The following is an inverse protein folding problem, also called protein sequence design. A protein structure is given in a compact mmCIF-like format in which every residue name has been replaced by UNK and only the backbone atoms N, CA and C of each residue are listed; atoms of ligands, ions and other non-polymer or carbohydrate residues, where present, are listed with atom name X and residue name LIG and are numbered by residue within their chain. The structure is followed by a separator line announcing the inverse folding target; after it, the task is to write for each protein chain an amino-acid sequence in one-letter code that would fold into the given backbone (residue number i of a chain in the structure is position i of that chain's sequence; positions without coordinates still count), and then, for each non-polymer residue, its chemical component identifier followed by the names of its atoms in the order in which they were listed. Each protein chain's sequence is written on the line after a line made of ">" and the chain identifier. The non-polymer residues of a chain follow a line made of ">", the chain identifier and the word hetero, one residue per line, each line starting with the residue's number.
data_IF_740762887352
#
_entry.id   IF_740762887352
#
_cell.length_a   1.000
_cell.length_b   1.000
_cell.length_c   1.000
_cell.angle_alpha   90.00
_cell.angle_beta   90.00
_cell.angle_gamma   90.00
#
_symmetry.space_group_name_H-M   'P 1'
#
loop_
_entity.id
_entity.type
_entity.pdbx_description
1 polymer ?
#
# COMPACT_ATOMS: atom_id res chain seq x y z
N UNK A 1 -17.14 18.62 18.64
CA UNK A 1 -17.03 19.93 18.09
C UNK A 1 -16.37 19.49 16.66
N UNK A 2 -16.33 20.14 15.75
CA UNK A 2 -16.05 20.36 14.31
C UNK A 2 -14.48 21.00 14.68
N UNK A 3 -13.30 20.25 13.26
CA UNK A 3 -12.01 20.63 13.34
C UNK A 3 -12.04 22.42 12.58
N UNK A 4 -11.34 23.25 13.30
CA UNK A 4 -11.57 24.30 12.89
C UNK A 4 -10.65 24.74 11.76
N UNK A 5 -11.21 24.90 10.14
CA UNK A 5 -9.82 25.16 9.10
C UNK A 5 -9.84 26.52 9.10
N UNK A 6 -10.26 27.41 9.46
CA UNK A 6 -9.79 28.78 9.91
C UNK A 6 -8.69 28.94 10.70
N UNK A 7 -7.89 28.08 10.72
CA UNK A 7 -6.48 28.43 11.61
C UNK A 7 -5.82 27.95 10.13
N UNK A 8 -4.34 28.12 10.90
CA UNK A 8 -3.35 28.21 9.75
C UNK A 8 -2.77 26.65 9.87
N UNK A 9 -1.94 25.96 9.12
CA UNK A 9 -1.53 24.99 9.06
C UNK A 9 -0.66 24.69 10.03
N UNK A 10 0.01 24.87 11.14
CA UNK A 10 0.59 24.87 12.37
C UNK A 10 0.03 25.45 13.10
N UNK A 11 -0.91 25.89 13.30
CA UNK A 11 -1.65 25.86 14.29
C UNK A 11 -2.84 24.59 14.28
N UNK A 12 -3.36 24.10 13.46
CA UNK A 12 -3.86 22.74 12.83
C UNK A 12 -3.08 21.91 13.32
N UNK A 13 -1.74 21.64 13.02
CA UNK A 13 -1.27 20.57 13.20
C UNK A 13 -0.77 20.17 14.69
N UNK A 14 -0.51 21.32 15.89
CA UNK A 14 -0.60 21.48 17.28
C UNK A 14 -1.84 21.37 17.38
N UNK A 15 -2.71 21.54 17.38
CA UNK A 15 -4.31 21.29 17.55
C UNK A 15 -4.07 19.79 17.78
N UNK A 16 -3.62 18.81 16.84
CA UNK A 16 -4.00 17.19 16.90
C UNK A 16 -3.78 16.89 18.53
N UNK A 17 -3.12 17.55 19.07
CA UNK A 17 -2.50 16.85 20.46
C UNK A 17 -3.41 17.39 21.64
N UNK A 18 -4.05 18.27 21.54
CA UNK A 18 -5.36 18.48 22.44
C UNK A 18 -7.24 18.34 21.87
N UNK A 19 -7.09 17.52 20.80
CA UNK A 19 -8.32 16.96 20.07
C UNK A 19 -9.00 15.75 20.45
N UNK A 20 -9.80 15.37 20.24
CA UNK A 20 -10.43 13.91 20.82
C UNK A 20 -9.71 13.02 19.26
N UNK A 21 -9.80 11.98 19.94
CA UNK A 21 -9.24 10.80 19.02
C UNK A 21 -10.20 10.87 17.39
N UNK A 22 -11.60 11.19 17.57
CA UNK A 22 -11.98 11.27 16.44
C UNK A 22 -11.95 12.67 15.38
N UNK A 23 -11.63 14.06 15.56
CA UNK A 23 -11.10 14.66 15.55
C UNK A 23 -9.32 14.91 14.61
N UNK A 24 -8.84 13.95 15.73
CA UNK A 24 -7.40 14.09 15.67
C UNK A 24 -6.98 13.11 14.47
N UNK A 25 -7.90 12.45 14.03
CA UNK A 25 -7.59 11.14 12.94
C UNK A 25 -8.41 12.27 11.72
N UNK A 26 -9.22 12.93 11.47
CA UNK A 26 -9.72 14.55 10.89
C UNK A 26 -8.34 14.89 10.37
N UNK A 27 -8.00 15.63 11.33
CA UNK A 27 -7.13 16.81 11.14
C UNK A 27 -6.09 15.72 10.43
N UNK A 28 -5.28 15.01 10.84
CA UNK A 28 -4.72 14.29 10.41
C UNK A 28 -4.41 13.97 8.82
N UNK A 29 -6.31 13.24 8.46
CA UNK A 29 -6.30 12.87 7.15
C UNK A 29 -6.36 14.20 6.25
N UNK A 30 -6.94 15.58 6.60
CA UNK A 30 -6.60 16.59 6.39
C UNK A 30 -5.04 16.98 5.86
N UNK A 31 -4.39 16.93 6.37
CA UNK A 31 -3.04 17.27 6.19
C UNK A 31 -2.12 16.45 5.62
N UNK A 32 -2.83 15.18 5.58
CA UNK A 32 -2.29 14.02 4.50
C UNK A 32 -2.47 14.62 3.27
N UNK A 33 -4.12 14.38 2.90
CA UNK A 33 -4.63 14.70 1.97
C UNK A 33 -3.87 16.21 1.14
N UNK A 34 -3.57 17.28 2.19
CA UNK A 34 -2.37 18.39 1.37
C UNK A 34 -1.42 18.13 1.20
N UNK A 35 -0.60 17.34 1.99
CA UNK A 35 0.59 16.46 1.71
C UNK A 35 1.04 16.12 0.58
N UNK A 36 -0.04 14.64 0.02
CA UNK A 36 -0.03 14.01 -0.79
C UNK A 36 -0.75 14.77 -1.92
N UNK A 37 -1.25 15.66 -2.00
CA UNK A 37 -1.52 16.64 -3.47
C UNK A 37 -3.10 16.03 -3.62
N UNK A 38 -3.57 14.98 -3.02
CA UNK A 38 -5.05 13.94 -3.37
C UNK A 38 -6.03 14.69 -2.46
N UNK A 39 -6.23 15.83 -2.96
CA UNK A 39 -7.20 16.91 -2.41
C UNK A 39 -8.77 16.91 -3.25
N UNK A 40 -8.91 16.38 -3.94
CA UNK A 40 -10.23 15.99 -4.74
C UNK A 40 -11.33 15.42 -3.72
N UNK A 41 -11.02 13.98 -3.51
CA UNK A 41 -11.77 13.34 -2.80
C UNK A 41 -12.18 13.92 -1.09
N UNK A 42 -10.61 14.38 -0.63
CA UNK A 42 -10.68 14.95 0.55
C UNK A 42 -11.64 16.24 1.21
N UNK A 43 -11.67 16.74 0.19
CA UNK A 43 -12.20 17.98 -0.08
C UNK A 43 -13.90 17.55 -0.53
N UNK A 44 -14.41 16.76 -1.14
CA UNK A 44 -15.64 16.28 -1.39
C UNK A 44 -16.31 15.66 0.31
N UNK A 45 -15.36 14.78 0.80
CA UNK A 45 -15.94 14.39 1.94
C UNK A 45 -16.22 14.83 3.50
N UNK A 46 -15.16 16.20 3.04
CA UNK A 46 -15.41 17.80 4.20
C UNK A 46 -16.66 18.32 3.65
N UNK A 47 -16.96 18.25 2.57
CA UNK A 47 -18.27 19.13 1.84
C UNK A 47 -18.74 18.36 2.36
N UNK A 48 -19.26 16.89 2.10
CA UNK A 48 -20.38 16.05 3.04
C UNK A 48 -20.60 16.21 4.38
N UNK A 49 -19.22 16.23 4.97
CA UNK A 49 -19.53 16.26 6.53
C UNK A 49 -19.73 17.98 7.46
N UNK A 50 -19.62 18.69 7.05
CA UNK A 50 -19.31 20.23 7.26
C UNK A 50 -20.25 21.21 6.19
N UNK A 51 -20.82 22.52 6.69
CA UNK A 51 -21.67 23.20 5.94
C UNK A 51 -20.22 23.78 5.12
N UNK A 52 -20.31 24.43 3.93
CA UNK A 52 -19.35 24.78 2.87
C UNK A 52 -19.32 26.24 3.07
N UNK A 53 -19.80 26.80 4.20
CA UNK A 53 -19.32 28.39 4.42
C UNK A 53 -17.91 28.66 4.36
N UNK A 54 -16.80 28.15 4.79
CA UNK A 54 -15.74 28.61 4.73
C UNK A 54 -14.68 28.30 3.52
N UNK A 55 -15.46 27.31 2.80
CA UNK A 55 -14.95 26.82 1.29
C UNK A 55 -15.42 28.24 0.35
N UNK A 56 -16.77 28.59 0.50
CA UNK A 56 -17.23 29.87 -0.13
C UNK A 56 -16.63 31.23 -0.18
N UNK A 57 -15.81 31.16 1.05
CA UNK A 57 -15.16 32.22 1.61
C UNK A 57 -13.83 32.26 1.02
N UNK A 58 -12.56 31.25 0.96
CA UNK A 58 -11.83 30.41 0.42
C UNK A 58 -11.76 30.88 -1.86
N UNK A 59 -12.96 30.35 -2.05
CA UNK A 59 -13.66 30.35 -3.16
C UNK A 59 -13.96 31.75 -3.59
N UNK A 60 -14.27 32.67 -3.05
CA UNK A 60 -14.47 34.45 -3.50
C UNK A 60 -12.68 34.92 -3.67
N UNK A 61 -11.91 34.52 -2.82
CA UNK A 61 -10.56 34.99 -2.80
C UNK A 61 -9.65 34.27 -4.02
N UNK A 62 -9.93 33.35 -4.85
CA UNK A 62 -9.09 32.73 -5.59
C UNK A 62 -9.76 32.27 -7.11
N UNK A 63 -11.09 32.60 -7.20
CA UNK A 63 -11.67 32.69 -8.12
C UNK A 63 -11.93 33.26 -9.26
N UNK A 64 -11.10 34.49 -9.00
CA UNK A 64 -10.67 35.12 -10.06
C UNK A 64 -9.11 36.15 -10.52
N UNK A 65 -8.23 34.97 -9.28
CA UNK A 65 -6.90 34.93 -9.73
C UNK A 65 -5.95 34.09 -10.62
N UNK A 66 -5.23 34.88 -11.31
CA UNK A 66 -4.40 34.56 -12.19
C UNK A 66 -3.86 32.61 -11.44
N UNK A 67 -3.38 31.82 -12.78
CA UNK A 67 -3.01 30.36 -12.32
C UNK A 67 -1.37 31.06 -11.80
N UNK A 68 -0.78 31.92 -12.16
CA UNK A 68 0.81 32.52 -11.66
C UNK A 68 0.44 32.78 -10.27
N UNK A 69 -0.44 33.94 -9.58
CA UNK A 69 -0.52 33.81 -8.44
C UNK A 69 -1.02 33.06 -7.09
N UNK A 70 -1.39 32.04 -8.17
CA UNK A 70 -1.87 31.18 -7.46
C UNK A 70 -0.48 30.07 -7.11
N UNK A 71 0.22 29.80 -8.02
CA UNK A 71 1.87 29.30 -8.17
C UNK A 71 2.16 30.12 -7.43
N UNK A 72 2.54 31.26 -6.58
CA UNK A 72 2.96 32.01 -6.15
C UNK A 72 2.45 31.99 -4.75
N UNK A 73 1.29 31.83 -4.44
CA UNK A 73 0.49 31.51 -3.50
C UNK A 73 1.13 30.22 -2.81
N UNK A 74 1.75 28.90 -3.50
CA UNK A 74 2.13 27.82 -3.03
C UNK A 74 3.79 27.82 -2.94
N UNK A 75 4.26 28.75 -3.75
CA UNK A 75 5.82 29.06 -3.74
C UNK A 75 5.88 29.95 -2.34
N UNK A 76 5.73 30.62 -2.19
CA UNK A 76 5.80 31.62 -0.66
C UNK A 76 5.39 30.84 0.44
N UNK A 77 5.49 29.78 0.41
CA UNK A 77 5.23 28.14 1.53
C UNK A 77 3.61 28.58 1.87
N UNK A 78 3.52 27.00 2.45
CA UNK A 78 1.57 26.97 3.17
C UNK A 78 1.48 26.57 4.74
N UNK A 79 2.73 26.73 5.11
CA UNK A 79 2.54 27.01 6.67
C UNK A 79 2.04 27.77 7.62
N UNK A 80 2.24 29.01 7.52
CA UNK A 80 1.59 30.16 7.57
C UNK A 80 -0.13 30.39 7.12
N UNK A 81 -0.69 29.60 6.07
CA UNK A 81 -1.68 29.66 5.59
C UNK A 81 -2.69 29.18 6.05
N UNK A 82 -3.67 29.80 5.70
CA UNK A 82 -5.45 29.21 6.10
C UNK A 82 -5.83 28.04 5.53
N UNK A 83 -5.77 26.94 5.98
CA UNK A 83 -5.90 25.43 6.15
C UNK A 83 -7.05 25.35 5.10
N UNK A 84 -8.04 25.96 4.99
CA UNK A 84 -8.89 26.10 3.64
C UNK A 84 -8.45 26.70 2.71
N UNK A 85 -7.95 27.89 2.71
CA UNK A 85 -7.14 27.97 1.27
C UNK A 85 -6.33 27.46 0.67
N UNK A 86 -5.40 26.56 0.97
CA UNK A 86 -4.59 25.52 0.49
C UNK A 86 -5.07 24.66 0.38
N UNK A 87 -6.15 23.72 0.92
CA UNK A 87 -7.02 22.74 0.11
C UNK A 87 -7.85 23.30 -1.12
N UNK A 88 -8.10 24.66 -0.50
CA UNK A 88 -9.24 25.29 -1.63
C UNK A 88 -8.32 25.29 -3.76
N UNK A 89 -6.96 25.90 -3.22
CA UNK A 89 -6.12 26.36 -3.93
C UNK A 89 -5.96 24.61 -4.85
N UNK A 90 -5.39 23.72 -4.07
CA UNK A 90 -4.75 22.50 -4.45
C UNK A 90 -5.86 21.72 -5.21
N UNK A 91 -7.43 21.65 -4.67
CA UNK A 91 -8.80 21.36 -5.63
C UNK A 91 -8.75 22.14 -6.79
N UNK A 92 -8.47 23.30 -7.16
CA UNK A 92 -8.42 24.17 -7.83
C UNK A 92 -7.42 23.72 -9.21
N UNK A 93 -6.32 23.18 -8.89
CA UNK A 93 -4.96 22.58 -9.59
C UNK A 93 -5.48 21.00 -10.08
N UNK A 94 -6.64 20.26 -8.99
CA UNK A 94 -6.29 19.06 -9.61
C UNK A 94 -7.80 18.66 -10.32
N UNK A 95 -8.30 19.68 -10.36
CA UNK A 95 -9.81 19.88 -10.80
C UNK A 95 -9.24 20.24 -12.87
N UNK A 96 -8.11 21.31 -12.85
CA UNK A 96 -7.63 21.61 -13.95
C UNK A 96 -6.84 20.97 -14.75
N UNK A 97 -6.20 19.94 -14.05
CA UNK A 97 -5.40 18.47 -14.04
C UNK A 97 -6.62 17.73 -14.56
N UNK A 98 -7.42 17.44 -13.80
CA UNK A 98 -8.35 15.98 -14.16
C UNK A 98 -9.40 16.48 -15.19
N UNK A 99 -9.59 18.02 -15.55
CA UNK A 99 -10.58 18.24 -16.67
C UNK A 99 -12.12 18.05 -15.54
N UNK A 100 -12.36 17.94 -14.89
CA UNK A 100 -13.73 17.69 -13.94
C UNK A 100 -13.58 18.83 -13.38
N UNK A 101 -15.18 19.41 -14.20
CA UNK A 101 -16.16 20.48 -13.73
C UNK A 101 -16.09 20.51 -12.19
N UNK A 102 -15.86 21.54 -11.93
CA UNK A 102 -16.04 22.49 -10.83
C UNK A 102 -17.52 22.44 -10.08
N UNK A 103 -17.96 21.31 -9.25
CA UNK A 103 -19.61 21.42 -9.38
C UNK A 103 -19.47 22.19 -8.00
N UNK A 104 -19.61 23.63 -7.96
CA UNK A 104 -20.36 23.74 -6.56
C UNK A 104 -22.03 23.90 -7.06
N UNK A 105 -22.37 23.37 -6.86
CA UNK A 105 -23.79 22.87 -6.86
C UNK A 105 -24.41 23.56 -5.69
N UNK A 106 -24.44 25.11 -5.57
CA UNK A 106 -25.93 25.68 -5.76
C UNK A 106 -25.09 26.96 -5.71
N UNK A 107 -25.71 27.78 -6.94
CA UNK A 107 -26.14 29.17 -7.12
C UNK A 107 -24.63 30.24 -7.58
N UNK A 108 -24.94 30.22 -9.10
CA UNK A 108 -24.41 31.14 -9.93
C UNK A 108 -23.29 31.46 -10.62
N UNK A 109 -23.21 31.30 -11.94
CA UNK A 109 -22.00 31.40 -13.31
C UNK A 109 -20.90 32.31 -12.67
N UNK A 110 -20.24 32.27 -13.40
CA UNK A 110 -18.94 33.05 -13.84
C UNK A 110 -18.45 32.17 -14.80
N UNK A 111 -17.87 33.35 -16.07
CA UNK A 111 -17.97 32.95 -17.69
C UNK A 111 -16.37 32.36 -18.13
N UNK A 112 -16.50 32.50 -18.97
CA UNK A 112 -15.67 31.66 -20.09
C UNK A 112 -14.11 33.00 -19.84
N UNK A 113 -12.97 31.53 -20.12
CA UNK A 113 -11.76 33.01 -20.55
C UNK A 113 -10.45 32.21 -20.32
N UNK A 114 -10.28 30.96 -21.48
CA UNK A 114 -9.03 30.75 -22.31
C UNK A 114 -7.95 29.86 -21.88
N UNK A 115 -7.15 29.11 -22.03
CA UNK A 115 -6.29 27.92 -21.92
C UNK A 115 -6.21 27.26 -23.16
N UNK A 116 -4.77 27.58 -24.15
CA UNK A 116 -4.24 27.56 -25.30
C UNK A 116 -3.62 26.00 -25.43
N UNK A 117 -3.84 24.87 -26.49
CA UNK A 117 -3.43 24.05 -26.65
C UNK A 117 -2.06 22.99 -26.87
N UNK A 118 -0.96 24.40 -27.36
CA UNK A 118 0.36 24.03 -27.00
C UNK A 118 1.45 23.57 -26.50
N UNK A 119 0.96 23.98 -25.30
CA UNK A 119 1.75 23.91 -23.78
C UNK A 119 1.18 22.37 -23.06
N UNK A 120 0.11 22.29 -23.43
CA UNK A 120 -0.58 20.70 -22.93
C UNK A 120 0.18 19.46 -23.68
N UNK A 121 0.57 19.78 -24.60
CA UNK A 121 1.58 18.14 -25.34
C UNK A 121 2.47 18.26 -24.84
N UNK A 122 3.63 19.13 -24.81
CA UNK A 122 5.06 19.42 -24.06
C UNK A 122 4.77 18.79 -22.21
N UNK A 123 4.08 19.13 -21.74
CA UNK A 123 3.34 19.03 -20.38
C UNK A 123 2.63 17.21 -20.38
N UNK A 124 1.85 16.84 -21.37
CA UNK A 124 1.49 15.37 -21.38
C UNK A 124 2.88 14.45 -21.24
N UNK A 125 3.81 15.01 -22.99
CA UNK A 125 4.55 14.07 -23.12
C UNK A 125 5.93 13.74 -21.28
N UNK A 126 5.91 14.94 -20.93
CA UNK A 126 7.11 14.60 -19.44
C UNK A 126 5.88 14.60 -18.21
N UNK A 127 4.65 14.68 -18.17
CA UNK A 127 3.74 13.88 -17.23
C UNK A 127 3.90 12.16 -17.99
N UNK A 128 3.68 11.83 -19.19
CA UNK A 128 3.77 10.54 -19.64
C UNK A 128 4.87 9.32 -19.49
N UNK A 129 6.09 10.40 -19.06
CA UNK A 129 7.17 9.38 -18.66
C UNK A 129 7.47 9.35 -17.06
N UNK A 130 6.62 10.43 -16.75
CA UNK A 130 6.35 9.98 -15.15
C UNK A 130 5.36 8.93 -14.25
N UNK A 131 4.48 9.26 -14.83
CA UNK A 131 3.15 8.12 -14.99
C UNK A 131 3.40 7.01 -15.19
N UNK A 132 4.52 6.65 -16.60
CA UNK A 132 5.06 5.07 -16.63
C UNK A 132 5.65 4.58 -15.85
N UNK A 133 6.04 5.25 -14.58
CA UNK A 133 6.62 4.67 -13.32
C UNK A 133 6.37 4.33 -11.99
N UNK A 134 5.47 4.81 -12.25
CA UNK A 134 4.08 4.31 -10.99
C UNK A 134 3.03 3.49 -11.28
N UNK A 135 3.11 2.15 -10.66
CA UNK A 135 2.12 0.73 -11.05
C UNK A 135 0.65 1.51 -10.42
N UNK A 136 0.04 1.24 -11.38
CA UNK A 136 -1.65 1.93 -11.26
C UNK A 136 -2.95 1.21 -10.27
N UNK A 137 -2.19 0.84 -9.25
CA UNK A 137 -3.06 -0.76 -8.25
C UNK A 137 -4.09 0.37 -7.53
N UNK A 138 -5.51 0.17 -7.93
CA UNK A 138 -6.70 0.93 -7.95
C UNK A 138 -6.65 -0.25 -6.71
N UNK A 139 -6.36 -0.22 -5.32
CA UNK A 139 -7.45 -1.27 -4.30
C UNK A 139 -8.63 -0.43 -4.19
N UNK A 140 -9.45 -1.67 -4.33
CA UNK A 140 -10.93 -1.52 -3.99
C UNK A 140 -11.40 -1.51 -2.62
N UNK A 141 -10.68 -2.33 -1.49
CA UNK A 141 -11.01 -2.45 -0.62
C UNK A 141 -9.87 -3.03 0.65
N UNK A 142 -9.58 -2.82 1.74
CA UNK A 142 -8.86 -3.34 2.67
C UNK A 142 -8.50 -4.72 2.73
N UNK A 143 -6.88 -5.48 3.29
CA UNK A 143 -7.35 -6.25 3.00
C UNK A 143 -7.56 -7.13 3.94
N UNK A 144 -7.98 -7.40 5.26
CA UNK A 144 -8.88 -8.06 5.95
C UNK A 144 -10.50 -8.61 5.35
N UNK A 145 -10.77 -7.03 4.88
CA UNK A 145 -12.37 -6.78 4.05
C UNK A 145 -12.02 -8.03 2.91
N UNK A 146 -10.82 -7.87 2.51
CA UNK A 146 -11.23 -8.85 0.97
C UNK A 146 -10.68 -10.17 1.27
N UNK A 147 -10.14 -10.73 2.27
CA UNK A 147 -9.84 -11.95 2.76
C UNK A 147 -10.57 -12.80 3.30
N UNK A 148 -11.93 -11.92 3.78
CA UNK A 148 -13.32 -12.41 4.83
C UNK A 148 -13.95 -12.54 3.48
N UNK A 149 -13.97 -12.02 2.48
CA UNK A 149 -15.17 -12.14 1.07
C UNK A 149 -14.17 -13.22 0.31
N UNK A 150 -12.76 -13.97 -0.01
CA UNK A 150 -12.46 -14.47 -0.96
C UNK A 150 -11.62 -15.70 -0.39
N UNK A 151 -11.42 -15.62 0.66
CA UNK A 151 -10.45 -16.95 1.08
C UNK A 151 -11.10 -18.26 1.25
N UNK A 152 -11.26 -19.03 1.42
CA UNK A 152 -11.60 -20.35 1.63
C UNK A 152 -10.80 -21.17 2.03
N UNK A 153 -10.61 -21.97 3.30
CA UNK A 153 -9.76 -23.09 3.82
C UNK A 153 -10.35 -24.47 2.94
N UNK A 154 -9.26 -25.31 2.66
CA UNK A 154 -9.93 -26.43 1.92
C UNK A 154 -9.55 -27.39 3.25
N UNK A 155 -10.22 -28.15 3.05
CA UNK A 155 -10.08 -29.70 3.98
C UNK A 155 -8.85 -30.15 4.48
N UNK A 156 -7.99 -30.06 3.42
CA UNK A 156 -6.42 -30.69 2.87
C UNK A 156 -5.34 -29.83 3.67
N UNK A 157 -6.12 -28.78 4.22
CA UNK A 157 -5.09 -27.88 4.45
C UNK A 157 -5.47 -26.98 5.68
N UNK A 158 -6.72 -27.52 6.29
CA UNK A 158 -6.94 -26.98 7.04
C UNK A 158 -7.81 -27.68 8.35
N UNK A 159 -7.91 -27.95 9.94
CA UNK A 159 -8.62 -28.42 10.58
C UNK A 159 -9.92 -28.23 10.30
N UNK A 160 -10.66 -26.97 9.98
CA UNK A 160 -11.69 -25.86 9.97
C UNK A 160 -11.86 -25.64 8.62
N UNK A 161 -12.46 -26.39 7.53
CA UNK A 161 -12.31 -25.91 6.22
C UNK A 161 -13.88 -24.89 5.91
N UNK A 162 -14.01 -23.97 5.40
CA UNK A 162 -15.03 -22.94 4.56
C UNK A 162 -14.09 -21.61 4.49
N UNK A 163 -15.40 -20.74 4.52
CA UNK A 163 -14.40 -18.85 4.76
C UNK A 163 -13.72 -19.03 5.56
N UNK A 164 -12.57 -18.20 5.51
CA UNK A 164 -11.79 -17.71 6.28
C UNK A 164 -12.25 -16.55 7.28
N UNK A 165 -12.22 -16.75 8.24
CA UNK A 165 -13.29 -15.35 9.65
C UNK A 165 -12.47 -15.10 10.43
N UNK A 166 -12.04 -13.67 10.31
CA UNK A 166 -11.10 -13.11 11.85
C UNK A 166 -11.68 -13.50 13.16
N UNK A 167 -13.29 -13.42 13.10
CA UNK A 167 -13.97 -13.62 14.25
C UNK A 167 -13.17 -15.06 14.58
N UNK A 168 -12.92 -16.44 14.32
CA UNK A 168 -12.10 -17.04 14.36
C UNK A 168 -10.86 -17.36 15.13
N UNK A 169 -10.02 -16.35 14.55
CA UNK A 169 -8.62 -15.86 15.13
C UNK A 169 -8.60 -14.86 14.72
N UNK A 170 -9.29 -13.49 16.29
CA UNK A 170 -9.14 -12.19 15.77
C UNK A 170 -7.91 -11.71 16.52
N UNK A 171 -7.13 -12.14 17.11
CA UNK A 171 -5.83 -11.65 17.20
C UNK A 171 -4.64 -11.32 15.79
N UNK A 172 -5.17 -12.16 14.97
CA UNK A 172 -4.78 -12.50 13.61
C UNK A 172 -4.89 -10.84 12.90
N UNK A 173 -6.21 -9.82 12.60
CA UNK A 173 -6.55 -9.20 12.35
C UNK A 173 -6.03 -7.71 12.44
N UNK A 174 -5.51 -7.41 13.09
CA UNK A 174 -4.87 -6.39 13.51
C UNK A 174 -3.19 -6.30 12.49
N UNK A 175 -2.35 -7.57 12.67
CA UNK A 175 -1.20 -7.63 11.91
C UNK A 175 -1.55 -8.08 10.33
N UNK A 176 -2.57 -8.85 10.24
CA UNK A 176 -2.87 -8.56 8.42
C UNK A 176 -3.18 -7.08 8.32
N UNK A 177 -3.59 -5.71 8.68
CA UNK A 177 -4.59 -4.88 8.68
C UNK A 177 -2.99 -3.71 8.17
N UNK A 178 -1.76 -4.30 9.44
CA UNK A 178 -0.50 -3.80 8.73
C UNK A 178 0.23 -3.95 7.57
N UNK A 179 -0.23 -5.11 6.63
CA UNK A 179 0.29 -5.29 5.75
C UNK A 179 -0.72 -4.73 4.48
N UNK A 180 -1.67 -4.08 4.84
CA UNK A 180 -2.03 -3.49 3.99
C UNK A 180 -2.22 -2.23 2.87
N UNK A 181 -2.55 -1.99 1.82
CA UNK A 181 -2.16 -1.09 1.30
C UNK A 181 -2.18 0.36 1.86
N UNK A 182 -3.38 -0.03 2.38
CA UNK A 182 -3.80 1.84 3.44
C UNK A 182 -2.92 1.78 4.82
N UNK A 183 -2.23 1.10 4.99
CA UNK A 183 -1.24 0.65 6.26
C UNK A 183 -0.20 1.62 5.90
N UNK A 184 0.30 2.67 6.55
CA UNK A 184 1.65 3.29 6.56
C UNK A 184 2.70 2.33 6.94
N UNK A 185 2.24 1.18 7.93
CA UNK A 185 3.53 0.75 8.28
C UNK A 185 4.26 -0.39 6.86
N UNK A 186 5.33 -0.43 7.08
CA UNK A 186 6.28 -1.06 6.07
C UNK A 186 7.34 -2.26 6.96
N UNK A 187 6.98 -2.68 7.80
CA UNK A 187 7.88 -3.63 8.12
C UNK A 187 6.98 -3.94 9.55
N UNK A 188 6.66 -5.79 9.83
CA UNK A 188 5.81 -6.09 10.38
C UNK A 188 6.86 -7.29 11.19
N UNK A 189 7.03 -7.46 12.05
CA UNK A 189 7.90 -8.49 13.14
C UNK A 189 6.70 -9.56 14.18
N UNK A 190 6.95 -10.19 13.55
CA UNK A 190 5.61 -11.42 14.42
C UNK A 190 6.53 -12.59 15.27
N UNK A 191 6.44 -12.29 16.58
CA UNK A 191 7.28 -13.57 16.92
C UNK A 191 6.24 -14.51 17.83
N UNK A 192 6.28 -15.88 17.49
CA UNK A 192 5.01 -16.37 17.83
C UNK A 192 5.27 -18.11 18.19
N UNK A 193 4.08 -18.57 18.48
CA UNK A 193 4.58 -20.10 19.04
C UNK A 193 4.20 -21.10 17.65
N UNK A 194 5.07 -21.96 17.93
CA UNK A 194 4.69 -23.14 16.88
C UNK A 194 3.01 -23.26 16.60
N UNK A 195 2.73 -24.05 15.00
CA UNK A 195 1.51 -24.08 14.70
C UNK A 195 0.58 -22.73 14.65
N UNK A 196 0.90 -21.45 14.98
CA UNK A 196 0.17 -20.58 15.12
C UNK A 196 -0.01 -19.80 13.22
N UNK A 197 -0.97 -19.40 13.54
CA UNK A 197 -1.65 -18.81 12.11
C UNK A 197 -0.85 -17.62 11.27
N UNK A 198 0.72 -17.90 11.33
CA UNK A 198 1.18 -16.67 10.67
C UNK A 198 1.63 -17.17 9.10
N UNK A 199 1.75 -18.53 8.68
CA UNK A 199 1.56 -18.58 6.98
C UNK A 199 -0.02 -18.45 6.61
N UNK A 200 -1.33 -18.11 7.21
CA UNK A 200 -2.00 -17.74 6.84
C UNK A 200 -2.44 -16.37 6.82
N UNK A 201 -1.40 -15.59 7.74
CA UNK A 201 -1.31 -13.76 7.23
C UNK A 201 -0.42 -13.62 5.99
N UNK A 202 0.18 -14.67 5.95
CA UNK A 202 1.30 -14.42 4.47
C UNK A 202 0.37 -14.80 3.70
N UNK A 203 -0.51 -15.37 3.24
CA UNK A 203 -1.28 -15.90 2.61
C UNK A 203 -2.20 -15.23 1.73
N UNK A 204 -3.02 -14.45 2.90
CA UNK A 204 -4.26 -13.64 3.11
C UNK A 204 -3.69 -12.26 2.13
N UNK A 205 -2.25 -11.90 2.65
CA UNK A 205 -1.45 -10.95 1.61
C UNK A 205 -1.10 -11.57 -0.20
N UNK A 206 -0.63 -12.61 0.19
CA UNK A 206 -0.48 -13.12 -1.08
C UNK A 206 -1.52 -13.06 -2.19
N UNK A 207 -2.66 -13.66 -1.40
CA UNK A 207 -4.39 -13.51 -2.74
C UNK A 207 -4.64 -12.12 -2.77
N UNK A 208 -4.56 -11.46 -1.72
CA UNK A 208 -4.51 -10.00 -2.00
C UNK A 208 -4.05 -8.97 -3.08
N UNK A 209 -2.39 -9.55 -2.92
CA UNK A 209 -1.86 -9.41 -4.16
C UNK A 209 -1.90 -9.37 -5.30
N UNK A 210 -2.50 -10.93 -5.93
CA UNK A 210 -3.09 -11.55 -7.21
C UNK A 210 -4.31 -10.48 -7.56
N UNK A 211 -5.14 -10.62 -6.73
CA UNK A 211 -6.25 -9.71 -7.15
C UNK A 211 -5.73 -8.25 -7.60
N UNK A 212 -5.11 -7.67 -6.95
CA UNK A 212 -4.84 -6.14 -7.09
C UNK A 212 -3.73 -6.05 -8.18
N UNK A 213 -2.64 -7.06 -8.33
CA UNK A 213 -1.34 -7.08 -9.20
C UNK A 213 -0.51 -6.59 -8.42
N UNK A 214 -0.25 -6.50 -7.02
CA UNK A 214 0.24 -5.89 -6.46
C UNK A 214 1.61 -6.69 -6.38
N UNK A 215 2.42 -6.10 -6.42
CA UNK A 215 4.18 -7.10 -6.39
C UNK A 215 4.83 -5.81 -7.26
N UNK A 216 6.63 -7.15 -7.44
CA UNK A 216 7.07 -8.61 -7.14
C UNK A 216 6.61 -8.92 -5.53
N UNK A 217 6.56 -10.27 -5.18
CA UNK A 217 6.69 -10.34 -4.18
C UNK A 217 7.37 -11.66 -3.93
N UNK A 218 8.32 -11.58 -2.66
CA UNK A 218 9.14 -12.59 -2.56
C UNK A 218 8.78 -13.40 -1.48
N UNK A 219 8.69 -14.89 -1.23
CA UNK A 219 8.72 -15.48 -0.30
C UNK A 219 10.19 -16.31 0.53
N UNK A 220 10.15 -15.76 1.41
CA UNK A 220 11.98 -16.71 1.52
C UNK A 220 11.46 -17.61 2.74
N UNK A 221 11.93 -19.10 2.84
CA UNK A 221 12.14 -20.02 3.90
C UNK A 221 13.17 -20.73 4.10
N UNK A 222 13.30 -21.85 4.98
CA UNK A 222 14.75 -22.27 4.89
C UNK A 222 15.13 -22.96 4.15
N UNK A 223 14.26 -23.68 2.98
CA UNK A 223 15.47 -24.23 2.21
C UNK A 223 14.48 -24.31 0.77
N UNK A 224 14.93 -24.21 -0.28
CA UNK A 224 14.26 -23.99 -1.67
C UNK A 224 13.52 -25.74 -1.87
N UNK A 225 13.28 -26.54 -0.61
CA UNK A 225 12.48 -27.53 -1.15
C UNK A 225 11.18 -27.78 -0.82
N UNK A 226 10.77 -26.94 0.63
CA UNK A 226 10.28 -26.63 1.61
C UNK A 226 9.33 -24.90 0.98
N UNK A 227 10.20 -24.23 0.17
CA UNK A 227 9.65 -22.92 -1.00
C UNK A 227 8.91 -23.64 -2.11
N UNK A 228 9.38 -24.55 -2.67
CA UNK A 228 8.34 -25.57 -3.60
C UNK A 228 7.20 -25.98 -3.61
N UNK A 229 7.34 -26.99 -1.77
CA UNK A 229 6.33 -27.51 -0.95
C UNK A 229 5.65 -26.28 -0.59
N UNK A 230 5.71 -25.38 -0.56
CA UNK A 230 4.66 -24.13 -0.05
C UNK A 230 3.63 -23.83 -1.16
N UNK A 231 4.58 -23.85 -2.36
CA UNK A 231 3.70 -22.87 -3.23
C UNK A 231 3.10 -24.06 -4.15
N UNK A 232 2.97 -25.40 -3.87
CA UNK A 232 2.03 -26.76 -4.92
C UNK A 232 1.15 -26.51 -3.12
N UNK A 233 1.05 -27.20 -2.43
CA UNK A 233 0.76 -27.41 -1.58
C UNK A 233 -0.44 -26.40 -0.72
N UNK A 234 0.15 -25.11 -0.96
CA UNK A 234 -0.93 -24.40 0.20
C UNK A 234 -1.14 -22.87 -1.01
N UNK A 235 -0.24 -22.81 -1.46
CA UNK A 235 -0.64 -21.69 -2.49
C UNK A 235 -1.37 -21.59 -3.39
N UNK A 236 -0.79 -22.76 -4.39
CA UNK A 236 -1.80 -23.18 -5.63
C UNK A 236 -3.25 -23.89 -4.77
N UNK A 237 -3.29 -24.27 -4.35
CA UNK A 237 -4.41 -24.90 -3.39
C UNK A 237 -5.31 -23.33 -3.01
N UNK A 238 -5.04 -22.20 -2.47
CA UNK A 238 -5.59 -21.32 -1.88
C UNK A 238 -5.83 -20.65 -2.83
N UNK A 239 -5.53 -20.63 -4.30
CA UNK A 239 -5.75 -19.58 -5.38
C UNK A 239 -6.86 -20.29 -6.25
N UNK A 240 -7.08 -22.06 -6.24
CA UNK A 240 -7.70 -22.96 -6.80
C UNK A 240 -9.12 -22.48 -5.92
N UNK A 241 -9.00 -22.99 -4.08
CA UNK A 241 -10.01 -22.75 -3.45
C UNK A 241 -10.90 -21.06 -3.80
N UNK A 242 -10.13 -19.86 -3.79
CA UNK A 242 -10.45 -18.62 -4.16
C UNK A 242 -10.94 -18.26 -5.66
N UNK A 243 -10.71 -19.41 -6.28
CA UNK A 243 -11.11 -19.14 -8.01
C UNK A 243 -10.70 -18.47 -8.68
N UNK A 244 -9.55 -17.97 -8.67
CA UNK A 244 -8.18 -17.05 -8.64
C UNK A 244 -8.01 -17.40 -9.81
N UNK A 245 -7.65 -19.07 -10.07
CA UNK A 245 -6.67 -19.65 -10.99
C UNK A 245 -6.71 -18.81 -12.65
N UNK A 246 -7.21 -17.91 -13.05
CA UNK A 246 -7.48 -17.28 -14.40
C UNK A 246 -6.36 -16.06 -14.10
N UNK A 247 -6.53 -15.63 -13.17
CA UNK A 247 -5.32 -14.39 -12.97
C UNK A 247 -4.15 -14.95 -12.99
N UNK A 248 -3.44 -15.91 -12.88
CA UNK A 248 -2.14 -16.70 -13.07
C UNK A 248 -1.83 -17.09 -14.64
N UNK A 249 -1.30 -15.52 -15.19
CA UNK A 249 -0.86 -15.58 -16.75
C UNK A 249 1.19 -15.41 -17.12
N UNK A 250 1.05 -15.94 -18.23
CA UNK A 250 2.44 -15.57 -18.33
C UNK A 250 2.70 -14.33 -18.81
N UNK A 251 3.81 -13.42 -18.04
CA UNK A 251 4.40 -11.91 -18.23
C UNK A 251 3.81 -11.38 -19.85
N UNK A 252 4.42 -12.68 -20.30
CA UNK A 252 4.52 -11.81 -21.60
C UNK A 252 3.85 -13.60 -22.96
N UNK A 253 2.91 -12.74 -23.55
CA UNK A 253 2.48 -14.15 -24.58
C UNK A 253 3.09 -14.70 -25.67
N UNK A 254 3.99 -15.38 -25.55
CA UNK A 254 4.87 -15.73 -26.85
C UNK A 254 3.58 -16.66 -27.87
N UNK A 255 4.23 -16.41 -28.70
CA UNK A 255 3.53 -16.75 -30.38
C UNK A 255 3.37 -18.21 -30.28
N UNK A 256 4.53 -19.44 -29.33
CA UNK A 256 4.03 -20.69 -29.22
C UNK A 256 3.69 -20.99 -27.63
N UNK A 257 2.29 -21.59 -27.62
CA UNK A 257 1.46 -21.98 -26.86
C UNK A 257 2.56 -22.24 -25.26
N UNK A 258 4.04 -21.91 -25.10
CA UNK A 258 4.62 -22.93 -24.14
C UNK A 258 4.98 -21.43 -23.14
N UNK A 259 4.39 -20.81 -23.14
CA UNK A 259 4.70 -19.61 -22.05
C UNK A 259 3.97 -19.99 -20.90
N UNK A 260 4.58 -20.56 -19.66
CA UNK A 260 3.52 -20.95 -18.47
C UNK A 260 4.32 -19.26 -17.48
N UNK A 261 2.80 -19.02 -17.08
CA UNK A 261 3.11 -17.88 -15.83
C UNK A 261 3.34 -18.72 -14.12
N UNK A 262 3.13 -20.47 -14.86
CA UNK A 262 3.24 -20.98 -13.48
C UNK A 262 4.52 -22.18 -13.83
N UNK A 263 5.38 -21.61 -12.13
CA UNK A 263 6.16 -22.84 -12.37
C UNK A 263 6.28 -23.25 -10.87
N UNK A 264 6.60 -24.27 -10.26
CA UNK A 264 6.77 -24.88 -8.50
C UNK A 264 7.23 -23.99 -8.12
N UNK A 265 8.13 -22.64 -8.22
CA UNK A 265 8.51 -21.61 -6.95
C UNK A 265 7.96 -20.22 -7.63
N UNK A 266 7.24 -20.07 -8.67
CA UNK A 266 7.08 -18.57 -9.41
C UNK A 266 5.84 -18.72 -9.97
N UNK A 267 5.50 -17.86 -9.54
CA UNK A 267 3.71 -17.48 -10.46
C UNK A 267 3.57 -15.91 -10.98
N UNK A 268 2.87 -15.75 -12.11
CA UNK A 268 2.85 -14.70 -12.34
C UNK A 268 1.53 -13.69 -12.73
N UNK A 269 1.07 -12.80 -12.40
CA UNK A 269 -0.48 -12.43 -12.47
C UNK A 269 -0.29 -10.89 -12.84
N UNK A 270 -1.11 -10.39 -13.58
CA UNK A 270 -1.32 -9.05 -13.81
C UNK A 270 0.02 -8.15 -14.17
N UNK A 271 0.76 -8.67 -14.82
CA UNK A 271 2.13 -7.65 -14.84
C UNK A 271 3.02 -8.43 -14.12
N UNK A 272 2.89 -8.69 -12.95
CA UNK A 272 3.74 -8.71 -11.78
C UNK A 272 4.10 -10.47 -11.30
N UNK A 273 4.34 -10.89 -10.38
CA UNK A 273 4.98 -12.01 -9.74
C UNK A 273 5.20 -12.31 -8.18
N UNK A 274 5.26 -13.56 -8.00
CA UNK A 274 5.65 -13.91 -6.46
C UNK A 274 6.47 -14.98 -7.21
N UNK A 275 7.42 -14.98 -6.04
CA UNK A 275 8.53 -16.40 -6.14
C UNK A 275 9.03 -16.89 -4.48
N UNK A 276 9.23 -18.17 -4.54
CA UNK A 276 9.23 -18.76 -3.16
C UNK A 276 11.10 -19.10 -3.23
N UNK A 277 11.57 -18.82 -2.16
CA UNK A 277 13.05 -19.47 -2.27
C UNK A 277 13.28 -19.44 -0.91
N UNK A 278 14.14 -20.51 -1.16
CA UNK A 278 15.29 -20.95 0.30
C UNK A 278 15.88 -20.16 0.69
N UNK A 279 16.48 -19.45 1.82
CA UNK A 279 17.16 -18.96 2.92
C UNK A 279 18.67 -18.94 2.68
N UNK A 280 19.46 -20.49 2.24
CA UNK A 280 20.42 -20.88 1.85
C UNK A 280 21.15 -20.15 -0.14
N UNK A 281 19.67 -19.89 -0.89
CA UNK A 281 19.97 -19.72 -1.99
C UNK A 281 20.49 -18.34 -2.53
N UNK A 282 21.96 -17.77 -1.50
CA UNK A 282 22.23 -15.96 -2.12
C UNK A 282 22.10 -15.51 -3.26
N UNK A 283 22.34 -16.32 -4.72
CA UNK A 283 21.92 -15.55 -5.95
C UNK A 283 20.90 -15.60 -5.90
N UNK A 284 19.58 -16.48 -5.77
CA UNK A 284 18.23 -16.10 -5.90
C UNK A 284 17.70 -15.11 -5.21
N UNK A 285 18.78 -14.87 -3.78
CA UNK A 285 18.10 -14.06 -3.00
C UNK A 285 18.43 -12.49 -3.43
N UNK A 286 19.51 -12.32 -4.32
CA UNK A 286 19.97 -11.19 -5.09
C UNK A 286 19.79 -10.85 -6.10
N UNK A 287 18.89 -11.48 -6.61
CA UNK A 287 18.72 -11.74 -8.38
C UNK A 287 17.72 -10.54 -8.84
N UNK A 288 16.50 -9.79 -8.35
CA UNK A 288 15.66 -8.86 -8.49
C UNK A 288 15.27 -8.40 -7.72
N UNK A 289 14.66 -7.11 -7.99
CA UNK A 289 14.16 -6.37 -7.25
C UNK A 289 12.48 -6.43 -6.38
N UNK A 290 12.05 -6.46 -5.37
CA UNK A 290 11.10 -6.59 -4.81
C UNK A 290 10.47 -5.89 -3.70
N UNK A 291 8.85 -5.59 -4.23
CA UNK A 291 8.07 -4.79 -3.11
C UNK A 291 7.65 -5.35 -1.87
N UNK A 292 7.74 -6.39 -1.96
CA UNK A 292 6.70 -7.60 -0.82
C UNK A 292 7.67 -8.60 -0.34
N UNK A 293 7.74 -8.42 0.71
CA UNK A 293 9.06 -9.95 1.34
C UNK A 293 8.05 -10.31 2.47
N UNK A 294 8.04 -11.92 2.54
CA UNK A 294 7.45 -12.02 3.31
C UNK A 294 9.11 -13.68 3.93
N UNK A 295 9.36 -13.72 5.19
CA UNK A 295 10.58 -14.24 5.96
C UNK A 295 9.67 -15.13 6.56
N UNK A 296 9.68 -16.03 6.11
CA UNK A 296 9.05 -17.08 7.14
C UNK A 296 9.81 -18.21 8.15
N UNK A 297 9.67 -18.28 9.15
CA UNK A 297 10.92 -18.84 10.26
C UNK A 297 12.59 -18.62 9.94
N UNK A 298 12.54 -17.23 10.18
CA UNK A 298 13.81 -16.51 10.52
C UNK A 298 15.01 -17.17 11.48
N UNK A 299 14.29 -17.71 12.32
CA UNK A 299 15.39 -18.24 13.14
C UNK A 299 15.84 -19.69 12.65
N UNK A 300 15.18 -19.93 11.63
CA UNK A 300 14.97 -21.41 10.84
C UNK A 300 16.83 -21.20 9.62
N UNK A 301 17.52 -20.41 9.68
CA UNK A 301 17.88 -19.30 8.26
C UNK A 301 19.18 -19.59 8.96
N UNK A 302 20.02 -20.17 7.91
CA UNK A 302 22.05 -20.62 8.12
C UNK A 302 22.21 -19.37 8.58
N UNK A 303 23.12 -19.36 9.80
CA UNK A 303 24.03 -18.33 10.73
C UNK A 303 24.75 -17.22 9.21
N UNK A 304 25.39 -18.15 8.48
CA UNK A 304 25.75 -17.01 7.60
C UNK A 304 25.75 -17.88 5.88
N UNK A 305 25.65 -16.90 4.99
CA UNK A 305 25.62 -17.80 3.67
C UNK A 305 27.11 -17.84 3.39
N UNK A 306 27.15 -18.14 2.01
CA UNK A 306 28.09 -19.21 1.87
C UNK A 306 29.34 -18.12 1.07
N UNK A 307 28.43 -16.91 0.28
CA UNK A 307 29.57 -15.42 0.09
C UNK A 307 29.41 -14.66 0.94
N UNK A 308 28.82 -15.14 2.51
CA UNK A 308 28.84 -13.83 3.51
C UNK A 308 27.82 -12.82 3.63
N UNK A 309 27.44 -13.20 4.74
CA UNK A 309 26.13 -11.71 5.30
C UNK A 309 25.33 -12.74 5.73
N UNK A 310 23.75 -12.00 5.95
CA UNK A 310 22.40 -12.70 6.58
C UNK A 310 21.52 -12.43 5.77
N UNK A 311 20.91 -13.79 5.29
CA UNK A 311 19.96 -14.03 4.24
C UNK A 311 18.91 -12.75 4.13
N UNK A 312 18.24 -12.52 5.51
CA UNK A 312 17.40 -11.69 5.78
C UNK A 312 17.39 -10.26 5.02
N UNK A 313 18.88 -10.25 5.72
CA UNK A 313 19.17 -8.57 4.94
C UNK A 313 19.37 -8.35 3.52
N UNK A 314 19.79 -9.32 3.09
CA UNK A 314 20.14 -9.73 1.44
C UNK A 314 18.73 -9.65 0.82
N UNK A 315 18.00 -10.63 1.08
CA UNK A 315 16.41 -10.04 0.77
C UNK A 315 15.63 -8.61 0.80
N UNK A 316 15.66 -8.30 1.96
CA UNK A 316 15.89 -6.73 2.59
C UNK A 316 15.57 -5.58 1.87
N UNK A 317 17.25 -6.05 1.09
CA UNK A 317 17.64 -4.87 0.54
C UNK A 317 17.29 -4.87 -0.90
N UNK A 318 16.68 -6.40 -1.19
CA UNK A 318 15.73 -6.00 -2.94
C UNK A 318 14.85 -4.88 -3.00
N UNK A 319 14.45 -4.73 -1.79
CA UNK A 319 13.02 -3.89 -1.45
C UNK A 319 13.43 -2.19 -1.28
N UNK A 320 14.68 -2.08 -1.49
CA UNK A 320 15.32 -0.66 -1.26
C UNK A 320 14.61 0.76 -2.06
N UNK A 321 14.37 0.23 -3.39
CA UNK A 321 13.99 0.94 -4.59
C UNK A 321 12.60 1.37 -4.32
N UNK A 322 11.99 0.39 -3.50
CA UNK A 322 10.45 0.67 -3.02
C UNK A 322 9.77 1.94 -2.20
N UNK A 323 11.36 2.06 -1.42
CA UNK A 323 11.14 3.20 -0.06
C UNK A 323 9.54 2.88 0.50
N UNK A 324 8.63 3.63 0.62
CA UNK A 324 7.64 3.87 1.86
C UNK A 324 6.67 3.06 1.35
N UNK A 325 6.77 2.33 -0.28
CA UNK A 325 5.83 1.03 -0.48
C UNK A 325 6.07 -0.34 -0.76
N UNK A 326 7.12 -0.60 0.24
CA UNK A 326 7.59 -1.64 0.69
C UNK A 326 6.90 -2.23 1.79
N UNK A 327 6.74 -3.31 1.70
CA UNK A 327 6.10 -4.38 2.60
C UNK A 327 6.98 -5.60 3.00
N UNK A 328 7.59 -5.56 4.36
CA UNK A 328 8.04 -6.63 5.26
C UNK A 328 7.88 -7.79 5.98
N UNK A 329 7.34 -8.77 5.90
CA UNK A 329 7.22 -9.44 7.04
C UNK A 329 7.78 -10.45 7.21
N UNK A 330 8.09 -10.26 8.94
CA UNK A 330 9.37 -11.20 9.53
C UNK A 330 7.89 -12.21 10.35
N UNK A 331 8.57 -13.52 10.46
CA UNK A 331 8.15 -14.51 11.41
C UNK A 331 8.56 -15.44 11.38
N UNK A 332 8.78 -15.85 13.39
CA UNK A 332 9.39 -17.18 13.04
C UNK A 332 9.09 -17.28 14.83
N UNK A 333 9.13 -18.97 15.10
CA UNK A 333 9.43 -19.09 16.17
C UNK A 333 10.59 -19.01 17.10
N UNK A 334 10.34 -18.26 18.28
CA UNK A 334 12.17 -17.72 18.65
C UNK A 334 13.00 -19.63 19.31
N UNK A 335 14.03 -19.33 18.52
CA UNK A 335 14.98 -20.43 19.45
C UNK A 335 15.56 -20.14 20.64
N UNK A 336 16.80 -19.87 20.67
CA UNK A 336 17.61 -19.42 21.84
C UNK A 336 17.49 -18.35 22.21
N UNK A 337 17.41 -17.42 23.17
CA UNK A 337 17.85 -15.80 23.09
C UNK A 337 18.92 -15.43 22.39
N UNK A 338 19.97 -15.76 22.57
CA UNK A 338 21.05 -15.42 22.33
C UNK A 338 21.02 -15.82 20.90
N UNK A 339 20.55 -16.26 20.12
CA UNK A 339 20.71 -17.01 18.72
C UNK A 339 19.61 -16.18 18.08
N UNK A 340 18.24 -15.95 17.86
CA UNK A 340 17.04 -15.93 17.93
C UNK A 340 17.30 -14.78 17.28
N UNK A 341 16.52 -14.18 15.91
CA UNK A 341 16.81 -13.01 14.55
C UNK A 341 15.62 -12.15 14.87
N UNK A 342 13.93 -12.92 15.38
CA UNK A 342 12.74 -12.58 15.14
C UNK A 342 12.43 -11.71 16.77
N UNK A 343 13.58 -12.42 17.65
CA UNK A 343 13.31 -11.60 19.15
C UNK A 343 13.88 -10.37 19.63
N UNK A 344 15.30 -9.91 18.59
CA UNK A 344 15.66 -8.48 18.53
C UNK A 344 14.48 -7.67 17.37
N UNK A 345 13.88 -8.04 16.50
CA UNK A 345 13.11 -7.51 15.60
C UNK A 345 11.98 -6.72 16.35
N UNK A 346 11.26 -8.07 17.31
CA UNK A 346 10.16 -7.48 18.07
C UNK A 346 10.03 -6.73 18.95
N UNK A 347 11.32 -6.82 19.69
CA UNK A 347 11.50 -5.71 20.86
C UNK A 347 11.42 -4.45 19.98
N UNK A 348 11.76 -3.82 18.68
CA UNK A 348 11.77 -2.83 18.04
C UNK A 348 10.51 -2.47 17.54
N UNK A 349 9.35 -3.23 18.13
CA UNK A 349 7.89 -2.79 17.47
C UNK A 349 7.70 -2.02 18.22
N UNK A 350 6.11 -2.18 18.38
CA UNK A 350 5.26 -0.91 19.33
C UNK A 350 4.81 -1.81 20.80
N UNK A 351 5.61 -2.28 21.40
CA UNK A 351 5.23 -2.88 22.53
C UNK A 351 4.24 -2.78 23.73
#
# INVERSE_FOLDING_TARGET
>A
MAINLTQNITALQKSIETQSIIQAQETKQILTSIKDQKTYQAIIDIRKKRGLSDFYKSHARFKNKKIKDIQDFIKSGIADKMACDVLYVLYLLESLKTGKTIDFDTYETVSEGVVTTKNVKTMISFMNKIIQGFPTISVAEGLVEFTERRRVLTSGTSARPGPYRFSVTPYTREITECLSEYSNITEVALMKPTQWAATNIIMNHELYCVEYGIGPVLYVTSDDDLAGEYMEKRWDTMIVAAGMQDYITPPVQKKANKATGDTRRAKSFKGTFIRAIGARSESKLSSFPVRIIHLDEIDKYPIALAGGGDSSEKAIRRSDSYENLRKIFHTSTPKKKATSRIGPLFRQGDM
#
